data_IF_020480600102
#
_entry.id   IF_020480600102
#
_cell.length_a   1.000
_cell.length_b   1.000
_cell.length_c   1.000
_cell.angle_alpha   90.00
_cell.angle_beta   90.00
_cell.angle_gamma   90.00
#
_symmetry.space_group_name_H-M   'P 1'
#
loop_
_entity.id
_entity.type
_entity.pdbx_description
1 polymer ?
#
# COMPACT_ATOMS: atom_id res chain seq x y z
N UNK A 1 4.84 -17.68 -5.55
CA UNK A 1 3.08 -17.82 -5.86
C UNK A 1 3.15 -18.19 -7.57
N UNK A 2 2.29 -18.54 -7.91
CA UNK A 2 2.10 -18.51 -9.70
C UNK A 2 1.46 -17.17 -9.90
N UNK A 3 1.98 -16.49 -11.28
CA UNK A 3 1.49 -15.06 -11.56
C UNK A 3 0.26 -15.27 -11.99
N UNK A 4 -1.10 -14.88 -12.01
CA UNK A 4 -2.36 -14.48 -12.28
C UNK A 4 -2.01 -14.35 -14.08
N UNK A 5 -2.49 -15.22 -14.87
CA UNK A 5 -2.58 -14.72 -16.40
C UNK A 5 -3.74 -15.11 -17.25
N UNK A 6 -4.21 -14.52 -18.14
CA UNK A 6 -5.61 -15.00 -18.47
C UNK A 6 -4.64 -14.89 -20.31
N UNK A 7 -3.65 -15.33 -20.36
CA UNK A 7 -2.60 -15.23 -21.69
C UNK A 7 -2.56 -14.24 -22.86
N UNK A 8 -2.73 -13.01 -22.32
CA UNK A 8 -2.92 -11.55 -22.83
C UNK A 8 -1.49 -11.52 -23.24
N UNK A 9 -0.94 -10.46 -23.60
CA UNK A 9 0.22 -9.50 -23.51
C UNK A 9 -0.06 -8.44 -22.92
N UNK A 10 -1.20 -7.90 -22.49
CA UNK A 10 -1.52 -7.06 -21.83
C UNK A 10 -1.74 -5.66 -22.74
N UNK A 11 -2.67 -4.44 -21.65
CA UNK A 11 -2.82 -3.39 -22.11
C UNK A 11 -2.16 -1.95 -21.39
N UNK A 12 -0.88 -1.50 -22.46
CA UNK A 12 -0.38 -0.28 -21.74
C UNK A 12 -1.23 0.81 -22.98
N UNK A 13 -1.79 1.81 -21.52
CA UNK A 13 -2.75 3.06 -21.84
C UNK A 13 -1.46 4.06 -22.17
N UNK A 14 -2.72 5.02 -22.70
CA UNK A 14 -1.94 6.61 -23.58
C UNK A 14 -1.67 7.44 -21.67
N UNK A 15 -2.40 6.90 -21.09
CA UNK A 15 -2.94 7.62 -20.24
C UNK A 15 -3.76 7.35 -18.58
N UNK A 16 -3.90 7.69 -17.55
CA UNK A 16 -4.30 7.48 -16.62
C UNK A 16 -6.27 6.77 -17.00
N UNK A 17 -6.44 6.13 -16.19
CA UNK A 17 -8.05 5.81 -16.73
C UNK A 17 -8.31 5.90 -15.32
N UNK A 18 -9.91 6.82 -15.52
CA UNK A 18 -10.68 6.59 -14.39
C UNK A 18 -11.84 6.16 -14.17
N UNK A 19 -11.90 5.25 -13.24
CA UNK A 19 -12.96 4.16 -12.73
C UNK A 19 -14.27 5.15 -12.16
N UNK A 20 -15.04 5.32 -12.74
CA UNK A 20 -16.06 5.97 -12.05
C UNK A 20 -17.28 5.17 -11.45
N UNK A 21 -17.96 5.94 -10.28
CA UNK A 21 -19.66 5.10 -9.75
C UNK A 21 -20.31 5.31 -10.89
N UNK A 22 -21.49 4.06 -11.04
CA UNK A 22 -22.18 3.52 -11.39
C UNK A 22 -22.26 3.62 -13.02
N UNK A 23 -20.96 3.83 -13.64
CA UNK A 23 -20.74 3.76 -14.91
C UNK A 23 -20.14 2.33 -16.03
N UNK A 24 -20.53 1.27 -14.93
CA UNK A 24 -20.34 -0.16 -15.28
C UNK A 24 -21.60 -0.33 -15.21
N UNK A 25 -22.70 0.04 -16.44
CA UNK A 25 -23.89 -0.46 -16.22
C UNK A 25 -24.62 -0.54 -15.57
N UNK A 26 -24.23 0.53 -14.49
CA UNK A 26 -25.32 0.95 -13.16
C UNK A 26 -24.24 0.45 -11.86
N UNK A 27 -23.15 -0.66 -12.20
CA UNK A 27 -22.59 -1.27 -11.08
C UNK A 27 -21.00 -0.56 -11.00
N UNK A 28 -20.87 -0.64 -9.59
CA UNK A 28 -19.62 0.21 -9.21
C UNK A 28 -18.46 -0.92 -9.02
N UNK A 29 -18.80 -2.21 -9.76
CA UNK A 29 -17.58 -3.30 -10.01
C UNK A 29 -16.83 -3.41 -11.06
N UNK A 30 -15.77 -2.83 -11.17
CA UNK A 30 -14.84 -3.35 -12.86
C UNK A 30 -14.39 -4.53 -12.35
N UNK A 31 -14.69 -5.72 -13.16
CA UNK A 31 -13.92 -7.03 -13.01
C UNK A 31 -13.18 -7.32 -14.97
N UNK A 32 -11.85 -7.45 -14.24
CA UNK A 32 -11.11 -7.34 -14.89
C UNK A 32 -10.64 -8.71 -16.30
N UNK A 33 -10.94 -9.34 -15.47
CA UNK A 33 -10.72 -10.92 -15.58
C UNK A 33 -9.10 -11.06 -16.08
N UNK A 34 -8.32 -10.98 -15.18
CA UNK A 34 -7.02 -10.99 -14.96
C UNK A 34 -6.16 -10.69 -16.37
N UNK A 35 -6.94 -9.09 -16.96
CA UNK A 35 -6.49 -8.50 -18.03
C UNK A 35 -5.22 -7.86 -17.26
N UNK A 36 -3.86 -7.83 -18.01
CA UNK A 36 -2.64 -6.78 -17.57
C UNK A 36 -2.97 -5.46 -18.13
N UNK A 37 -2.95 -4.59 -17.12
CA UNK A 37 -2.91 -3.01 -17.59
C UNK A 37 -1.37 -2.46 -17.19
N UNK A 38 -1.11 -1.63 -18.40
CA UNK A 38 -0.43 -0.54 -17.59
C UNK A 38 -1.02 0.97 -18.17
N UNK A 39 0.15 2.00 -17.82
CA UNK A 39 0.32 3.10 -18.14
C UNK A 39 1.62 3.39 -18.76
N UNK A 40 1.30 4.24 -19.76
CA UNK A 40 3.08 4.94 -20.75
C UNK A 40 3.66 5.85 -19.68
N UNK A 41 4.40 5.63 -19.24
CA UNK A 41 5.39 6.70 -18.35
C UNK A 41 6.92 6.59 -18.99
N UNK A 42 7.04 7.86 -18.97
CA UNK A 42 8.67 8.48 -19.00
C UNK A 42 9.14 8.50 -18.15
N UNK A 43 9.09 8.46 -16.59
CA UNK A 43 9.41 8.78 -15.30
C UNK A 43 10.06 7.78 -14.95
N UNK A 44 11.05 8.04 -14.69
CA UNK A 44 11.93 6.36 -13.99
C UNK A 44 10.92 5.77 -12.85
N UNK A 45 11.36 5.05 -11.76
CA UNK A 45 10.58 4.13 -10.57
C UNK A 45 11.15 5.06 -9.47
N UNK A 46 12.13 5.79 -9.58
CA UNK A 46 12.93 6.13 -8.64
C UNK A 46 12.37 7.53 -8.21
N UNK A 47 11.80 8.14 -8.65
CA UNK A 47 10.98 9.39 -8.40
C UNK A 47 9.72 9.93 -8.67
N UNK A 48 9.18 10.70 -8.29
CA UNK A 48 7.85 11.09 -8.16
C UNK A 48 7.31 11.65 -9.56
N UNK A 49 6.00 11.81 -9.70
CA UNK A 49 5.30 12.27 -11.17
C UNK A 49 4.85 11.30 -11.78
N UNK A 50 4.93 10.19 -11.82
CA UNK A 50 4.10 8.69 -13.20
C UNK A 50 3.20 9.46 -12.77
N UNK A 51 2.05 8.94 -14.07
CA UNK A 51 1.10 8.87 -14.26
C UNK A 51 0.49 7.56 -14.13
N UNK A 52 -0.55 7.78 -12.91
CA UNK A 52 -1.59 6.52 -12.51
C UNK A 52 -2.19 5.65 -13.64
N UNK A 53 -2.45 4.16 -13.33
CA UNK A 53 -2.65 3.11 -13.94
C UNK A 53 -4.54 3.94 -14.11
N UNK A 54 -4.76 3.91 -12.84
CA UNK A 54 -6.22 3.99 -12.02
C UNK A 54 -6.81 4.83 -11.34
N UNK A 55 -7.02 5.55 -11.78
CA UNK A 55 -8.16 6.57 -10.45
C UNK A 55 -9.34 6.00 -10.41
N UNK A 56 -9.31 5.68 -8.95
CA UNK A 56 -10.86 5.04 -8.50
C UNK A 56 -11.61 5.68 -7.64
N UNK A 57 -12.79 5.94 -8.13
CA UNK A 57 -13.92 6.78 -7.58
C UNK A 57 -14.44 6.01 -6.65
N UNK A 58 -15.23 7.05 -5.46
CA UNK A 58 -15.91 6.35 -4.13
C UNK A 58 -16.80 5.77 -4.41
N UNK A 59 -16.63 4.42 -3.37
CA UNK A 59 -17.50 3.08 -3.70
C UNK A 59 -17.28 2.27 -5.03
N UNK A 60 -16.22 2.21 -5.37
CA UNK A 60 -15.80 1.70 -6.69
C UNK A 60 -14.71 0.48 -5.59
N UNK A 61 -15.44 -1.11 -6.67
CA UNK A 61 -14.35 -1.95 -6.45
C UNK A 61 -13.75 -2.29 -7.44
N UNK A 62 -12.44 -2.80 -7.70
CA UNK A 62 -11.56 -3.14 -8.57
C UNK A 62 -11.30 -4.37 -8.32
N UNK A 63 -11.41 -5.71 -9.59
CA UNK A 63 -10.95 -6.93 -9.19
C UNK A 63 -10.02 -7.73 -10.51
N UNK A 64 -10.03 -8.90 -10.14
CA UNK A 64 -8.65 -9.29 -11.13
C UNK A 64 -8.45 -8.76 -12.36
N UNK A 65 -7.30 -8.26 -11.47
CA UNK A 65 -6.55 -7.36 -12.41
C UNK A 65 -5.07 -7.52 -11.91
N UNK A 66 -4.30 -7.39 -13.41
CA UNK A 66 -2.84 -7.59 -13.21
C UNK A 66 -2.54 -5.94 -13.67
N UNK A 67 -1.49 -5.49 -12.76
CA UNK A 67 -1.06 -3.99 -13.03
C UNK A 67 0.61 -4.45 -13.66
N UNK A 68 0.78 -4.04 -14.67
CA UNK A 68 2.10 -4.47 -15.64
C UNK A 68 3.23 -3.59 -14.64
N UNK A 69 4.38 -4.54 -14.61
CA UNK A 69 5.65 -4.37 -14.30
C UNK A 69 6.36 -2.61 -14.80
N UNK A 70 7.45 -2.68 -13.73
CA UNK A 70 8.19 -1.53 -14.03
C UNK A 70 7.65 0.00 -14.41
N UNK A 71 8.37 0.98 -15.35
CA UNK A 71 7.35 2.05 -15.55
C UNK A 71 6.29 2.25 -16.32
N UNK A 72 5.93 0.81 -16.75
CA UNK A 72 4.09 1.07 -17.05
C UNK A 72 3.17 1.11 -15.87
N UNK A 73 3.96 0.32 -14.95
CA UNK A 73 3.09 0.32 -13.25
C UNK A 73 2.80 1.60 -12.85
N UNK A 74 3.44 2.44 -13.58
CA UNK A 74 3.43 4.33 -12.83
C UNK A 74 3.01 4.15 -11.22
N UNK A 75 2.04 5.50 -10.81
CA UNK A 75 1.65 5.98 -9.77
C UNK A 75 0.79 4.55 -9.08
N UNK A 76 0.61 2.74 -9.67
CA UNK A 76 -0.20 2.38 -9.28
C UNK A 76 -1.31 2.68 -9.35
N UNK A 77 -2.56 2.52 -8.31
CA UNK A 77 -3.93 2.59 -8.38
C UNK A 77 -3.88 3.73 -7.37
N UNK A 78 -5.13 5.03 -7.43
CA UNK A 78 -4.96 5.71 -6.31
C UNK A 78 -6.52 5.93 -6.53
N UNK A 79 -6.94 5.84 -4.98
CA UNK A 79 -8.05 5.63 -4.68
C UNK A 79 -8.52 7.50 -4.18
N UNK A 80 -9.45 7.68 -5.03
CA UNK A 80 -10.50 9.18 -4.16
C UNK A 80 -11.71 9.28 -3.54
N UNK A 81 -11.57 8.11 -3.01
CA UNK A 81 -12.89 7.60 -1.88
C UNK A 81 -12.74 6.68 -1.79
N UNK A 82 -13.63 6.03 -1.01
CA UNK A 82 -13.98 4.58 -0.27
C UNK A 82 -13.32 3.56 -1.53
N UNK A 83 -12.49 3.08 -1.84
CA UNK A 83 -12.21 1.47 -2.59
C UNK A 83 -11.86 0.07 -2.41
N UNK A 84 -12.16 -0.77 -2.76
CA UNK A 84 -11.53 -2.26 -2.68
C UNK A 84 -10.82 -2.56 -3.67
N UNK A 85 -9.90 -2.78 -3.17
CA UNK A 85 -8.75 -3.90 -4.55
C UNK A 85 -8.79 -5.25 -3.99
N UNK A 86 -9.36 -6.11 -5.14
CA UNK A 86 -9.59 -7.40 -4.53
C UNK A 86 -9.10 -8.43 -5.83
N UNK A 87 -7.86 -9.14 -5.94
CA UNK A 87 -7.56 -9.97 -6.31
C UNK A 87 -6.62 -9.21 -7.51
N UNK A 88 -6.10 -7.94 -6.90
CA UNK A 88 -5.12 -7.23 -7.48
C UNK A 88 -4.09 -7.84 -7.83
N UNK A 89 -3.22 -8.24 -8.59
CA UNK A 89 -1.41 -7.93 -8.54
C UNK A 89 -0.93 -7.34 -9.33
N UNK A 90 0.45 -7.04 -9.04
CA UNK A 90 1.61 -5.89 -9.54
C UNK A 90 2.66 -7.26 -9.92
N UNK A 91 3.02 -6.79 -11.14
CA UNK A 91 4.40 -7.79 -11.25
C UNK A 91 5.21 -7.02 -10.65
N UNK A 92 5.95 -5.85 -10.86
CA UNK A 92 6.91 -4.89 -10.45
C UNK A 92 6.06 -3.38 -10.10
N UNK A 93 6.23 -3.06 -8.65
CA UNK A 93 5.73 -1.66 -8.60
C UNK A 93 6.96 -0.74 -8.81
N UNK A 94 6.47 0.71 -9.15
CA UNK A 94 7.27 1.39 -10.11
C UNK A 94 7.20 2.74 -8.41
N UNK A 95 6.39 3.02 -8.69
CA UNK A 95 6.72 4.61 -7.64
C UNK A 95 5.76 3.72 -6.17
N UNK A 96 4.22 3.77 -6.30
CA UNK A 96 3.01 3.05 -5.17
C UNK A 96 2.45 1.73 -5.92
N UNK A 97 2.38 0.87 -5.11
CA UNK A 97 0.94 -0.01 -5.73
C UNK A 97 -0.24 0.97 -5.96
N UNK A 98 -0.45 1.25 -4.54
CA UNK A 98 -1.65 1.86 -4.33
C UNK A 98 -1.87 2.78 -3.55
N UNK A 99 -2.65 3.87 -3.34
CA UNK A 99 -2.27 5.53 -2.77
C UNK A 99 -3.60 5.45 -1.84
N UNK A 100 -3.85 5.55 -0.65
CA UNK A 100 -5.30 6.15 -0.25
C UNK A 100 -5.47 7.61 0.07
N UNK A 101 -5.93 8.37 -1.06
CA UNK A 101 -5.96 9.79 -0.88
C UNK A 101 -6.82 11.11 -0.56
N UNK A 102 -7.89 10.42 -0.24
CA UNK A 102 -9.01 11.05 0.35
C UNK A 102 -9.23 10.74 1.52
N UNK A 103 -9.52 12.03 2.55
CA UNK A 103 -9.22 12.17 4.18
C UNK A 103 -10.85 11.54 4.05
N UNK A 104 -11.00 10.73 4.92
CA UNK A 104 -11.88 10.01 5.94
C UNK A 104 -12.42 8.47 5.03
N UNK A 105 -11.71 8.28 3.94
CA UNK A 105 -11.61 6.87 3.06
C UNK A 105 -11.49 6.03 3.42
N UNK A 106 -11.77 4.90 3.43
CA UNK A 106 -11.25 3.24 3.68
C UNK A 106 -10.50 2.89 2.21
N UNK A 107 -9.29 2.65 2.39
CA UNK A 107 -8.76 1.64 1.02
C UNK A 107 -9.15 0.20 1.62
N UNK A 108 -9.73 -0.89 0.91
CA UNK A 108 -9.65 -2.22 1.46
C UNK A 108 -8.81 -3.05 0.71
N UNK A 109 -7.73 -3.66 0.35
CA UNK A 109 -6.84 -4.47 -0.32
C UNK A 109 -6.80 -5.95 0.08
N UNK A 110 -8.00 -6.83 -0.59
CA UNK A 110 -8.01 -8.23 -0.26
C UNK A 110 -7.39 -8.97 -1.24
N UNK A 111 -6.99 -10.32 -1.17
CA UNK A 111 -5.92 -11.31 -2.12
C UNK A 111 -4.77 -10.58 -2.80
N UNK A 112 -4.77 -9.83 -2.21
CA UNK A 112 -3.57 -8.78 -3.45
C UNK A 112 -2.16 -9.47 -3.41
N UNK A 113 -1.67 -8.80 -4.49
CA UNK A 113 -0.50 -9.66 -4.44
C UNK A 113 0.71 -8.11 -5.01
N UNK A 114 1.83 -7.75 -4.75
CA UNK A 114 2.62 -6.98 -5.04
C UNK A 114 3.99 -6.86 -4.41
N UNK A 115 5.37 -7.37 -5.73
CA UNK A 115 6.13 -7.31 -5.82
C UNK A 115 7.36 -6.35 -5.88
N UNK A 116 8.43 -6.13 -5.72
CA UNK A 116 9.77 -5.10 -6.12
C UNK A 116 9.47 -3.92 -5.82
N UNK A 117 8.56 -3.87 -4.54
CA UNK A 117 8.38 -2.14 -4.77
C UNK A 117 10.08 -1.71 -3.91
N UNK A 118 10.68 -0.77 -4.52
CA UNK A 118 11.53 -0.26 -4.11
C UNK A 118 11.38 1.14 -3.06
N UNK A 119 10.83 1.85 -2.80
CA UNK A 119 10.34 2.11 -1.48
C UNK A 119 9.09 1.63 -0.50
N UNK A 120 7.69 2.23 -1.12
CA UNK A 120 6.57 2.17 -0.68
C UNK A 120 5.60 1.19 -1.19
N UNK A 121 5.01 0.11 -0.57
CA UNK A 121 3.42 -0.51 -1.47
C UNK A 121 2.42 -0.12 -1.27
N UNK A 122 2.35 0.76 0.11
CA UNK A 122 0.67 0.89 0.09
C UNK A 122 1.37 2.74 0.74
N UNK A 123 1.04 3.74 0.15
CA UNK A 123 0.84 5.01 0.40
C UNK A 123 -0.25 5.33 1.44
N UNK A 124 -0.26 6.28 2.12
CA UNK A 124 -1.48 6.56 3.25
C UNK A 124 -1.49 8.60 2.86
N UNK A 125 -1.57 9.07 2.09
CA UNK A 125 -1.83 10.26 2.46
C UNK A 125 -3.23 10.98 2.77
N UNK A 126 -4.59 10.60 2.62
CA UNK A 126 -5.91 10.78 3.55
C UNK A 126 -5.93 10.54 5.08
N UNK A 127 -6.27 11.68 5.73
CA UNK A 127 -6.35 12.10 7.15
C UNK A 127 -7.93 11.41 7.64
N UNK A 128 -7.88 12.02 8.66
CA UNK A 128 -9.58 12.16 9.28
C UNK A 128 -9.61 10.53 9.94
N UNK A 129 -9.17 10.13 10.51
CA UNK A 129 -9.68 8.39 10.64
C UNK A 129 -9.96 7.47 9.83
N UNK A 130 -9.39 7.60 8.23
CA UNK A 130 -9.08 7.25 7.19
C UNK A 130 -8.45 6.09 7.51
N UNK A 131 -7.85 4.85 6.94
CA UNK A 131 -7.82 3.37 6.66
C UNK A 131 -7.53 3.01 5.53
N UNK A 132 -6.23 2.72 5.73
CA UNK A 132 -5.91 1.20 4.77
C UNK A 132 -5.65 -0.17 5.31
N UNK A 133 -6.81 -1.31 4.56
CA UNK A 133 -7.32 -2.16 5.55
C UNK A 133 -6.61 -3.48 4.41
N UNK A 134 -5.48 -4.64 4.88
CA UNK A 134 -4.66 -5.07 4.00
C UNK A 134 -5.27 -6.84 4.35
N UNK A 135 -5.87 -7.60 3.68
CA UNK A 135 -6.44 -8.88 4.33
C UNK A 135 -6.20 -9.78 2.95
N UNK A 136 -5.67 -11.14 3.88
CA UNK A 136 -5.52 -12.07 2.45
C UNK A 136 -4.37 -12.37 1.61
N UNK A 137 -3.62 -11.37 1.75
CA UNK A 137 -2.47 -10.69 0.79
C UNK A 137 -0.73 -11.45 0.92
N UNK A 138 -0.34 -11.04 -0.31
CA UNK A 138 1.09 -11.89 -0.12
C UNK A 138 1.82 -10.49 -0.51
N UNK A 139 2.51 -9.85 -0.35
CA UNK A 139 3.83 -8.89 -0.89
C UNK A 139 5.21 -9.39 -0.42
N UNK A 140 6.33 -9.38 -1.57
CA UNK A 140 7.52 -9.29 -1.32
C UNK A 140 8.10 -8.72 -1.88
N UNK A 141 9.50 -8.57 -1.47
CA UNK A 141 10.42 -7.58 -2.16
C UNK A 141 10.38 -6.40 -2.25
N UNK A 142 10.07 -5.26 -1.13
CA UNK A 142 9.91 -3.84 -0.60
C UNK A 142 10.40 -3.49 0.28
N UNK A 143 10.63 -1.89 -0.05
CA UNK A 143 11.20 -1.03 1.13
C UNK A 143 10.50 -0.94 2.65
N UNK A 144 8.75 -0.51 2.18
CA UNK A 144 7.90 -0.31 2.99
C UNK A 144 6.64 -1.14 2.35
N UNK A 145 6.04 -1.85 3.74
CA UNK A 145 4.68 -2.28 2.82
C UNK A 145 3.52 -1.24 3.25
N UNK A 146 3.56 -0.51 4.09
CA UNK A 146 2.64 0.86 4.36
C UNK A 146 3.12 1.82 4.97
N UNK A 147 3.01 3.21 4.43
CA UNK A 147 3.39 4.41 5.06
C UNK A 147 2.19 5.38 5.04
N UNK A 148 1.81 5.85 6.37
CA UNK A 148 1.35 6.94 6.76
C UNK A 148 2.56 8.42 6.08
N UNK A 149 2.20 9.15 5.37
CA UNK A 149 2.68 10.10 4.63
C UNK A 149 3.33 11.24 5.85
N UNK A 150 4.85 11.23 5.69
CA UNK A 150 5.63 11.24 6.72
C UNK A 150 5.94 13.38 6.45
N UNK A 151 5.75 13.73 5.65
CA UNK A 151 6.06 15.19 4.96
C UNK A 151 5.26 16.12 4.46
N UNK A 152 3.45 15.27 3.69
CA UNK A 152 2.96 15.64 2.99
C UNK A 152 2.10 17.62 3.15
N UNK A 153 2.11 18.16 1.64
CA UNK A 153 1.42 19.10 1.49
C UNK A 153 0.85 18.96 3.29
N UNK A 154 -0.24 20.18 3.98
CA UNK A 154 -0.89 20.01 5.24
C UNK A 154 -1.33 18.56 5.94
N UNK A 155 -0.12 18.28 6.31
CA UNK A 155 0.17 16.74 7.05
C UNK A 155 -1.07 17.05 7.97
N UNK A 156 -1.09 15.62 8.78
CA UNK A 156 -1.57 15.31 9.62
C UNK A 156 -2.11 14.08 9.71
N UNK A 157 -3.53 13.74 10.38
CA UNK A 157 -4.06 12.45 10.53
C UNK A 157 -5.12 12.66 11.23
N UNK A 158 -5.72 11.45 12.40
CA UNK A 158 -4.88 10.16 12.02
C UNK A 158 -4.92 9.39 11.16
N UNK A 159 -3.80 8.38 10.33
CA UNK A 159 -4.17 7.47 9.96
C UNK A 159 -4.06 5.93 10.70
N UNK A 160 -4.78 5.24 9.93
CA UNK A 160 -5.47 4.20 10.17
C UNK A 160 -4.63 3.09 9.30
N UNK A 161 -3.84 1.71 10.32
CA UNK A 161 -3.33 0.46 9.51
C UNK A 161 -4.21 -0.48 9.77
N UNK A 162 -5.06 -1.31 9.20
CA UNK A 162 -5.65 -2.77 9.93
C UNK A 162 -4.78 -3.34 8.76
N UNK A 163 -4.50 -4.79 9.32
CA UNK A 163 -3.79 -6.05 9.06
C UNK A 163 -4.07 -7.26 9.63
N UNK A 164 -4.11 -8.43 8.48
CA UNK A 164 -4.78 -9.60 9.08
C UNK A 164 -4.63 -10.80 7.70
N UNK A 165 -3.97 -11.68 8.42
CA UNK A 165 -3.77 -13.14 7.38
C UNK A 165 -2.70 -12.52 6.16
N UNK A 166 -1.66 -12.36 6.24
CA UNK A 166 -0.62 -11.17 5.38
C UNK A 166 0.78 -12.18 5.51
N UNK A 167 0.87 -12.72 4.45
CA UNK A 167 2.57 -13.57 4.03
C UNK A 167 3.03 -12.23 3.68
N UNK A 168 4.53 -12.42 4.05
CA UNK A 168 5.58 -11.14 3.83
C UNK A 168 6.20 -11.74 3.46
N UNK A 169 7.72 -11.45 2.70
CA UNK A 169 9.05 -11.86 2.83
C UNK A 169 9.93 -10.41 1.58
N UNK A 170 11.42 -10.66 2.21
CA UNK A 170 12.41 -9.41 2.32
C UNK A 170 12.23 -7.99 2.18
N UNK A 171 11.66 -8.19 3.41
CA UNK A 171 11.65 -6.41 3.97
C UNK A 171 12.72 -5.50 4.29
N UNK A 172 12.76 -4.63 3.41
CA UNK A 172 14.24 -4.09 3.28
C UNK A 172 14.33 -2.63 4.42
N UNK A 173 13.10 -2.25 5.01
CA UNK A 173 13.03 -1.32 5.63
C UNK A 173 11.91 -1.36 7.23
N UNK A 174 11.03 -1.31 6.95
CA UNK A 174 9.91 -1.73 7.64
C UNK A 174 8.52 -1.88 7.35
N UNK A 175 7.85 -2.99 8.09
CA UNK A 175 6.75 -2.96 7.51
C UNK A 175 5.47 -2.13 7.61
N UNK A 176 5.71 -1.23 8.62
CA UNK A 176 4.41 -0.07 8.64
C UNK A 176 5.30 1.13 9.31
N UNK A 177 5.34 2.22 8.86
CA UNK A 177 5.25 3.60 9.62
C UNK A 177 4.53 4.27 9.62
N UNK A 178 4.29 4.46 10.94
CA UNK A 178 3.36 5.70 11.40
C UNK A 178 3.43 6.86 12.25
N UNK A 179 2.35 7.85 12.26
CA UNK A 179 3.40 9.20 12.90
C UNK A 179 2.64 9.26 13.96
N UNK A 180 3.38 9.08 15.07
CA UNK A 180 2.82 8.58 16.49
C UNK A 180 1.80 10.12 17.14
N UNK A 181 2.71 11.55 16.15
CA UNK A 181 2.40 13.03 16.83
C UNK A 181 1.06 12.59 16.38
N UNK A 182 0.63 12.56 15.41
CA UNK A 182 -0.74 12.67 14.24
C UNK A 182 -2.20 11.61 14.81
N UNK A 183 -1.39 11.01 15.89
CA UNK A 183 -3.01 10.26 16.32
C UNK A 183 -2.52 8.34 15.70
N UNK A 184 -1.59 8.57 14.82
CA UNK A 184 -2.26 7.36 13.87
C UNK A 184 -1.82 5.79 14.33
N UNK A 185 -2.29 4.51 14.24
CA UNK A 185 -2.82 3.56 14.37
C UNK A 185 -2.23 2.41 13.37
N UNK A 186 -1.69 1.32 13.80
CA UNK A 186 -1.33 0.20 13.35
C UNK A 186 -1.30 -1.11 13.82
N UNK A 187 -2.37 -1.88 13.26
CA UNK A 187 -2.90 -2.72 14.35
C UNK A 187 -3.13 -4.08 13.28
N UNK A 188 -2.15 -5.08 13.44
CA UNK A 188 -1.92 -6.60 13.14
C UNK A 188 -2.14 -7.77 14.07
N UNK A 189 -2.86 -8.63 13.42
CA UNK A 189 -3.67 -9.95 13.78
C UNK A 189 -2.70 -11.30 13.49
N UNK A 190 -2.87 -11.28 12.28
CA UNK A 190 -1.98 -12.42 11.73
C UNK A 190 -0.91 -11.80 10.36
N UNK A 191 0.59 -12.07 10.78
CA UNK A 191 1.32 -11.58 9.84
C UNK A 191 2.03 -12.74 9.79
N UNK A 192 2.66 -13.09 8.61
CA UNK A 192 3.38 -13.91 8.55
C UNK A 192 4.57 -13.77 7.75
N UNK A 193 5.63 -13.69 8.12
CA UNK A 193 6.79 -13.12 7.95
C UNK A 193 7.96 -14.46 7.68
N UNK A 194 8.79 -14.89 6.35
CA UNK A 194 9.35 -15.71 5.47
C UNK A 194 10.34 -15.57 6.61
N UNK A 195 11.53 -16.38 7.42
CA UNK A 195 12.08 -16.81 7.82
C UNK A 195 11.79 -15.76 9.74
N UNK A 196 10.59 -15.57 9.99
CA UNK A 196 10.06 -15.04 11.22
C UNK A 196 10.75 -13.86 11.93
N UNK A 197 10.58 -13.32 13.01
CA UNK A 197 10.84 -12.07 13.37
C UNK A 197 11.59 -12.32 14.65
N UNK A 198 13.38 -12.04 13.94
CA UNK A 198 14.43 -11.80 15.02
C UNK A 198 14.18 -10.78 15.97
N UNK A 199 14.00 -11.35 17.41
CA UNK A 199 13.94 -10.30 18.76
C UNK A 199 15.07 -9.31 19.18
N UNK A 200 16.09 -10.29 19.05
CA UNK A 200 17.55 -10.01 19.17
C UNK A 200 18.48 -8.53 18.29
N UNK A 201 17.87 -9.00 16.93
CA UNK A 201 18.17 -8.02 15.89
C UNK A 201 17.20 -7.18 15.65
N UNK A 202 15.82 -6.93 16.35
CA UNK A 202 14.93 -6.37 15.93
C UNK A 202 14.96 -6.28 14.34
N UNK A 203 14.87 -7.32 13.35
CA UNK A 203 14.65 -7.79 12.37
C UNK A 203 13.75 -8.74 11.72
N UNK A 204 12.92 -8.52 10.29
CA UNK A 204 12.43 -7.29 9.70
C UNK A 204 11.63 -6.31 11.10
N UNK A 205 12.13 -4.94 10.64
CA UNK A 205 11.25 -3.73 11.37
C UNK A 205 9.71 -4.46 11.16
N UNK A 206 9.07 -4.72 12.00
CA UNK A 206 7.46 -4.59 12.00
C UNK A 206 6.98 -3.37 11.90
N UNK A 207 6.86 -2.70 13.12
CA UNK A 207 5.83 -1.31 13.71
C UNK A 207 6.79 -0.12 13.70
N UNK A 208 7.06 0.93 12.71
CA UNK A 208 8.05 1.85 13.33
C UNK A 208 7.32 2.83 13.63
N UNK A 209 7.44 3.85 14.75
CA UNK A 209 6.97 5.04 14.90
C UNK A 209 7.46 5.99 14.19
N UNK A 210 7.31 7.07 14.02
CA UNK A 210 7.49 8.60 13.51
C UNK A 210 7.34 10.14 13.89
N UNK A 211 7.93 10.60 14.01
CA UNK A 211 7.09 12.64 14.17
C UNK A 211 6.98 12.80 12.71
N UNK A 212 5.71 12.97 11.83
CA UNK A 212 5.54 13.15 10.71
C UNK A 212 5.62 15.26 11.03
N UNK A 213 5.82 16.00 9.91
CA UNK A 213 6.08 17.35 9.64
C UNK A 213 5.47 17.77 8.59
N UNK A 214 5.14 18.61 8.58
CA UNK A 214 3.89 19.11 7.49
C UNK A 214 4.69 19.96 6.51
N UNK A 215 4.27 20.20 5.13
CA UNK A 215 4.44 21.55 3.94
C UNK A 215 5.75 20.85 3.98
N UNK A 216 6.40 19.53 3.90
CA UNK A 216 8.01 19.44 3.18
C UNK A 216 8.68 20.35 4.17
N UNK A 217 8.67 20.82 5.29
CA UNK A 217 9.26 21.41 6.32
C UNK A 217 10.24 20.47 7.09
N UNK A 218 11.35 19.58 6.72
CA UNK A 218 12.06 18.85 7.09
C UNK A 218 11.88 17.47 6.93
N UNK A 219 12.52 16.41 7.23
CA UNK A 219 11.97 14.97 7.35
C UNK A 219 11.69 14.81 8.19
N UNK A 220 10.26 13.53 8.09
CA UNK A 220 9.89 12.87 9.22
C UNK A 220 10.61 11.96 9.93
N UNK A 221 11.24 11.94 11.30
CA UNK A 221 12.16 11.52 11.86
C UNK A 221 11.63 9.91 12.76
N UNK A 222 12.75 9.14 12.79
CA UNK A 222 12.48 7.86 13.62
C UNK A 222 12.46 7.96 14.65
N UNK A 223 11.19 7.62 15.76
CA UNK A 223 11.20 7.32 17.24
C UNK A 223 12.14 6.33 17.19
N UNK A 224 12.67 6.26 18.68
CA UNK A 224 13.32 4.87 19.24
C UNK A 224 14.11 4.66 18.84
N UNK A 225 15.07 5.06 17.59
CA UNK A 225 16.30 4.86 16.41
C UNK A 225 15.93 4.02 15.54
N UNK A 226 14.53 3.99 15.33
CA UNK A 226 13.72 3.42 14.21
C UNK A 226 13.06 1.44 14.73
N UNK A 227 13.03 1.49 15.89
CA UNK A 227 13.53 -0.26 16.12
C UNK A 227 11.71 -0.20 16.35
N UNK A 228 11.08 -1.45 15.95
CA UNK A 228 9.84 -2.39 16.12
C UNK A 228 9.62 -1.61 17.56
N UNK A 229 8.14 -1.36 17.27
CA UNK A 229 7.34 -0.71 18.87
C UNK A 229 6.29 -2.29 19.01
N UNK A 230 5.79 -2.14 19.98
CA UNK A 230 4.98 -3.30 20.60
C UNK A 230 3.94 -2.33 21.63
N UNK A 231 2.48 -3.03 21.48
CA UNK A 231 1.73 -2.50 22.52
C UNK A 231 2.13 -1.21 22.79
N UNK A 232 2.07 -0.30 21.75
CA UNK A 232 1.39 1.14 21.71
C UNK A 232 0.60 1.58 21.45
N UNK A 233 0.12 2.98 21.98
CA UNK A 233 -1.20 3.74 20.93
C UNK A 233 -1.19 3.85 19.75
N UNK A 234 -0.02 3.72 19.04
CA UNK A 234 0.43 3.79 17.79
C UNK A 234 0.74 2.50 17.22
N UNK A 235 1.26 1.52 17.76
CA UNK A 235 1.77 -0.15 17.30
C UNK A 235 0.72 -0.52 18.19
N UNK A 236 -0.37 -1.05 17.78
CA UNK A 236 -1.30 -1.93 18.35
C UNK A 236 -1.03 -3.28 18.16
N UNK A 237 -0.32 -4.06 18.15
CA UNK A 237 0.35 -5.57 18.33
C UNK A 237 1.23 -6.02 18.98
N UNK A 238 1.50 -7.14 19.31
CA UNK A 238 2.55 -8.22 19.88
C UNK A 238 3.36 -9.04 19.09
N UNK A 239 4.47 -9.61 19.43
CA UNK A 239 4.89 -10.51 18.73
C UNK A 239 4.15 -11.43 18.77
N UNK A 240 3.36 -12.34 19.11
CA UNK A 240 2.69 -13.26 18.81
C UNK A 240 1.61 -13.26 17.88
N UNK A 241 1.35 -12.04 17.01
CA UNK A 241 0.88 -11.81 15.49
C UNK A 241 1.87 -11.58 14.70
N UNK A 242 2.91 -12.26 15.10
CA UNK A 242 3.94 -12.30 13.75
C UNK A 242 4.87 -13.78 13.91
N UNK A 243 4.15 -14.22 12.86
CA UNK A 243 4.67 -15.99 12.69
C UNK A 243 5.87 -16.11 11.78
N UNK A 244 6.54 -17.38 11.86
CA UNK A 244 7.05 -17.11 10.43
C UNK A 244 6.86 -18.33 9.44
N UNK A 245 6.51 -18.13 8.61
CA UNK A 245 6.56 -19.55 7.69
C UNK A 245 7.44 -19.56 6.83
#
# INVERSE_FOLDING_TARGET
>A
MPTPSNGSSGEIRSSTTRLKNAANGGSNVYDFANKKIGVKSSKSCDGEGQPTVFEVEDGVTVKNLIIAGGTAGGNGIVCLGNCTLDYVYWEDVCEDAATNSKDGATMTLNHVIALHASDKVFQHNAKGNSKTIIKNSYISDFGKLWRSCGDCTANGGPRNLILDNVKVESIKSALAGANQNYGDTVTITNLFVKGGYNASKDKPKICTEFIGVTDHNGESTKVNGGKSQWNTPTCRLSQSNVQSW
#
